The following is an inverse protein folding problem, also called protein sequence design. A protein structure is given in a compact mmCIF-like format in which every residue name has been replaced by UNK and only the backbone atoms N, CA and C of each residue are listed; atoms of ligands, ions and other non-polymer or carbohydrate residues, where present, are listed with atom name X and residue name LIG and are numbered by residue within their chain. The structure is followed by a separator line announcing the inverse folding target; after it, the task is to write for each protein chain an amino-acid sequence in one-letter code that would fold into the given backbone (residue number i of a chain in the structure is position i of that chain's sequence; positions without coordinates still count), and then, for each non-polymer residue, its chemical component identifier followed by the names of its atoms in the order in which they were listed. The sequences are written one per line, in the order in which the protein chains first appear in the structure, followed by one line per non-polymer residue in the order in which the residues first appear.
data_IF_126347623976
#
_entry.id   IF_126347623976
#
_cell.length_a   1.000
_cell.length_b   1.000
_cell.length_c   1.000
_cell.angle_alpha   90.00
_cell.angle_beta   90.00
_cell.angle_gamma   90.00
#
_symmetry.space_group_name_H-M   'P 1'
#
loop_
_entity.id
_entity.type
_entity.pdbx_description
1 polymer ?
#
# COMPACT_ATOMS: atom_id res chain seq x y z
N UNK A 1 7.76 27.79 -39.32
CA UNK A 1 8.05 26.38 -38.34
C UNK A 1 6.42 25.32 -37.95
N UNK A 2 6.69 23.90 -38.46
CA UNK A 2 5.28 23.16 -38.64
C UNK A 2 5.17 23.17 -37.52
N UNK A 3 4.03 23.70 -36.54
CA UNK A 3 3.24 23.31 -35.21
C UNK A 3 2.67 21.71 -34.58
N UNK A 4 3.78 20.34 -34.73
CA UNK A 4 3.00 19.24 -34.84
C UNK A 4 2.37 19.31 -33.33
N UNK A 5 1.19 19.32 -34.14
CA UNK A 5 0.18 19.22 -33.33
C UNK A 5 -1.29 17.98 -33.68
N UNK A 6 -1.68 17.11 -32.63
CA UNK A 6 -2.94 16.60 -32.82
C UNK A 6 -4.10 17.34 -33.03
N UNK A 7 -4.86 17.34 -34.41
CA UNK A 7 -6.51 17.98 -34.30
C UNK A 7 -7.07 16.66 -33.60
N UNK A 8 -7.87 16.82 -32.59
CA UNK A 8 -8.97 15.52 -31.84
C UNK A 8 -9.98 16.69 -31.38
N UNK A 9 -11.36 16.20 -31.54
CA UNK A 9 -12.10 16.71 -30.94
C UNK A 9 -12.64 15.98 -29.38
N UNK A 10 -13.30 16.38 -28.88
CA UNK A 10 -13.74 16.36 -27.29
C UNK A 10 -14.77 14.75 -27.52
N UNK A 11 -15.40 14.36 -28.25
CA UNK A 11 -16.36 12.99 -28.76
C UNK A 11 -15.04 12.23 -28.86
N UNK A 12 -14.04 12.10 -29.99
CA UNK A 12 -12.48 11.11 -30.17
C UNK A 12 -11.88 10.57 -28.95
N UNK A 13 -12.01 12.21 -28.07
CA UNK A 13 -11.23 12.22 -26.76
C UNK A 13 -11.82 11.19 -25.64
N UNK A 14 -13.11 11.18 -25.33
CA UNK A 14 -13.70 10.32 -24.71
C UNK A 14 -14.39 9.22 -24.99
N UNK A 15 -14.07 8.83 -26.12
CA UNK A 15 -14.46 7.54 -26.88
C UNK A 15 -12.86 6.70 -26.92
N UNK A 16 -11.64 7.57 -26.51
CA UNK A 16 -10.05 7.29 -26.99
C UNK A 16 -10.37 5.78 -26.31
N UNK A 17 -9.36 4.73 -26.91
CA UNK A 17 -8.98 3.58 -26.06
C UNK A 17 -7.77 3.82 -25.11
N UNK A 18 -8.29 3.62 -23.90
CA UNK A 18 -7.06 3.36 -22.87
C UNK A 18 -5.96 2.06 -22.45
N UNK A 19 -5.13 2.65 -22.58
CA UNK A 19 -3.55 1.27 -22.88
C UNK A 19 -3.28 1.50 -20.81
N UNK A 20 -3.10 2.82 -20.56
CA UNK A 20 -2.67 2.40 -18.78
C UNK A 20 -3.58 3.43 -18.49
N UNK A 21 -3.91 3.08 -16.81
CA UNK A 21 -4.88 3.97 -16.06
C UNK A 21 -4.11 3.80 -14.53
N UNK A 22 -4.42 5.24 -13.73
CA UNK A 22 -3.23 5.01 -13.04
C UNK A 22 -4.52 5.81 -12.01
N UNK A 23 -5.25 4.79 -11.04
CA UNK A 23 -6.42 5.06 -9.67
C UNK A 23 -5.22 5.42 -8.50
N UNK A 24 -5.93 6.99 -7.75
CA UNK A 24 -5.28 7.49 -6.53
C UNK A 24 -6.00 7.27 -5.77
N UNK A 25 -5.59 7.93 -4.52
CA UNK A 25 -6.46 8.56 -3.54
C UNK A 25 -5.06 9.24 -2.30
N UNK A 26 -5.69 10.12 -2.16
CA UNK A 26 -5.30 11.33 -0.85
C UNK A 26 -5.52 11.34 0.13
N UNK A 27 -5.24 10.71 1.27
CA UNK A 27 -5.57 10.42 2.98
C UNK A 27 -5.36 10.93 3.47
N UNK A 28 -6.12 12.52 4.05
CA UNK A 28 -5.68 13.54 4.60
C UNK A 28 -5.42 12.43 6.51
N UNK A 29 -4.49 13.27 7.25
CA UNK A 29 -4.15 12.57 8.32
C UNK A 29 -4.11 13.73 9.30
N UNK A 30 -4.58 13.65 10.25
CA UNK A 30 -5.14 15.09 11.07
C UNK A 30 -4.77 14.86 12.92
N UNK A 31 -4.87 13.58 12.75
CA UNK A 31 -4.76 13.18 14.51
C UNK A 31 -3.54 12.85 14.93
N UNK A 32 -1.99 13.69 13.96
CA UNK A 32 -0.78 13.40 14.23
C UNK A 32 -0.46 12.06 13.85
N UNK A 33 -0.91 11.16 13.13
CA UNK A 33 -0.57 10.02 12.76
C UNK A 33 0.65 10.38 11.09
N UNK A 34 1.70 10.01 11.11
CA UNK A 34 2.39 10.15 10.16
C UNK A 34 2.66 9.28 8.71
N UNK A 35 2.88 9.83 7.60
CA UNK A 35 3.04 8.79 6.54
C UNK A 35 3.65 8.08 7.13
N UNK A 36 4.92 8.34 7.11
CA UNK A 36 6.04 6.99 7.05
C UNK A 36 5.85 6.13 8.27
N UNK A 37 4.98 6.25 9.61
CA UNK A 37 4.73 5.35 10.31
C UNK A 37 3.64 4.26 9.79
N UNK A 38 2.32 5.08 8.79
CA UNK A 38 1.86 3.85 8.02
C UNK A 38 2.54 2.99 7.31
N UNK A 39 3.54 3.96 6.49
CA UNK A 39 4.57 2.94 5.27
C UNK A 39 5.03 2.16 6.10
N UNK A 40 6.20 2.40 7.02
CA UNK A 40 6.53 1.26 7.55
C UNK A 40 5.47 0.20 8.42
N UNK A 41 4.00 0.57 8.68
CA UNK A 41 3.10 -0.67 9.27
C UNK A 41 3.10 -1.19 7.75
N UNK A 42 2.67 -1.33 6.73
CA UNK A 42 2.32 -2.00 5.44
C UNK A 42 3.67 -2.41 4.67
N UNK A 43 5.30 -2.21 5.42
CA UNK A 43 6.31 -2.70 4.96
C UNK A 43 6.22 -4.20 5.99
N UNK A 44 5.97 -3.84 7.44
CA UNK A 44 6.10 -4.90 8.29
C UNK A 44 4.37 -5.84 7.76
N UNK A 45 3.84 -5.55 7.39
CA UNK A 45 2.50 -6.37 6.79
C UNK A 45 3.12 -7.56 5.50
N UNK A 46 3.51 -6.50 4.45
CA UNK A 46 3.62 -7.29 3.50
C UNK A 46 4.74 -8.78 3.19
N UNK A 47 3.27 -9.33 2.94
CA UNK A 47 4.27 -10.81 3.07
C UNK A 47 4.50 -10.91 1.64
N UNK A 48 5.72 -10.97 1.22
CA UNK A 48 5.92 -11.36 -0.67
C UNK A 48 5.48 -12.91 -0.99
N UNK A 49 5.12 -13.56 -1.58
CA UNK A 49 4.49 -14.78 -1.96
C UNK A 49 4.98 -15.75 -2.91
N UNK A 50 5.36 -14.43 -4.12
CA UNK A 50 5.73 -14.79 -5.18
C UNK A 50 7.45 -14.49 -5.68
N UNK A 51 8.10 -14.91 -6.76
CA UNK A 51 8.76 -14.60 -7.34
C UNK A 51 8.99 -13.35 -8.31
N UNK A 52 7.81 -12.93 -8.32
CA UNK A 52 7.18 -11.53 -9.41
C UNK A 52 6.78 -10.33 -8.91
N UNK A 53 7.44 -10.60 -7.66
CA UNK A 53 7.92 -8.79 -6.26
C UNK A 53 9.00 -8.31 -6.92
N UNK A 54 8.36 -7.85 -8.14
CA UNK A 54 9.60 -6.83 -8.76
C UNK A 54 9.91 -5.50 -7.75
N UNK A 55 10.95 -5.85 -6.63
CA UNK A 55 11.40 -4.70 -5.92
C UNK A 55 10.58 -3.96 -4.95
N UNK A 56 10.27 -4.04 -3.85
CA UNK A 56 10.00 -3.47 -2.26
C UNK A 56 10.80 -2.19 -2.06
N UNK A 57 10.79 -1.23 -3.09
CA UNK A 57 11.92 0.05 -3.30
C UNK A 57 11.68 0.92 -2.03
N UNK A 58 12.45 0.45 -1.32
CA UNK A 58 12.52 1.83 -0.23
C UNK A 58 13.44 3.07 -0.86
N UNK A 59 13.12 4.08 -1.66
CA UNK A 59 13.33 5.31 -2.30
C UNK A 59 13.42 6.72 -1.17
N UNK A 60 14.12 7.30 -1.27
CA UNK A 60 13.87 8.41 -0.21
C UNK A 60 14.35 7.82 0.89
N UNK A 61 14.58 7.05 1.65
CA UNK A 61 14.74 6.86 3.63
C UNK A 61 13.62 6.40 3.92
N UNK A 62 12.70 5.84 3.37
CA UNK A 62 11.27 4.88 4.12
C UNK A 62 9.91 5.90 4.03
N UNK A 63 10.43 6.93 3.01
CA UNK A 63 8.87 7.96 2.62
C UNK A 63 8.06 7.40 1.41
N UNK A 64 8.05 5.89 0.98
CA UNK A 64 7.34 5.20 0.42
C UNK A 64 7.65 3.79 0.28
N UNK A 65 6.36 3.20 0.05
CA UNK A 65 6.12 1.48 -0.17
C UNK A 65 5.84 0.94 -1.62
N UNK A 66 6.04 0.51 -1.86
CA UNK A 66 6.07 -0.31 -3.69
C UNK A 66 5.84 -1.30 -3.49
N UNK A 67 4.99 -2.30 -4.13
CA UNK A 67 4.65 -3.42 -4.49
C UNK A 67 4.09 -3.22 -6.17
N UNK A 68 5.71 -3.60 -7.02
CA UNK A 68 5.86 -2.98 -7.81
C UNK A 68 5.49 -4.92 -8.86
N UNK A 69 5.25 -5.06 -9.75
CA UNK A 69 5.03 -6.05 -11.18
C UNK A 69 4.84 -5.16 -12.62
N UNK A 70 5.13 -5.62 -13.38
CA UNK A 70 5.74 -5.53 -14.72
C UNK A 70 3.75 -4.82 -15.47
N UNK A 71 2.98 -5.76 -14.94
CA UNK A 71 1.83 -5.28 -15.53
C UNK A 71 0.69 -4.35 -14.62
N UNK A 72 1.18 -4.09 -13.54
CA UNK A 72 0.64 -2.74 -12.12
C UNK A 72 1.74 -3.00 -11.05
N UNK A 73 1.18 -1.65 -10.51
CA UNK A 73 2.57 -1.09 -9.49
C UNK A 73 1.31 -0.39 -8.35
N UNK A 74 1.20 -0.69 -7.08
CA UNK A 74 0.86 -0.75 -5.71
C UNK A 74 1.58 0.30 -5.06
N UNK A 75 1.39 1.80 -4.90
CA UNK A 75 2.35 2.61 -4.03
C UNK A 75 1.64 3.21 -3.09
N UNK A 76 2.61 3.50 -2.01
CA UNK A 76 1.89 4.15 -1.12
C UNK A 76 3.21 4.59 -0.36
N UNK A 77 2.70 6.94 -0.44
CA UNK A 77 3.98 7.25 -0.31
C UNK A 77 3.39 8.58 0.57
N UNK A 78 4.40 9.12 1.24
CA UNK A 78 4.60 10.86 1.58
C UNK A 78 3.97 11.42 0.72
N UNK A 79 2.78 12.16 0.44
CA UNK A 79 2.85 13.50 -0.89
C UNK A 79 3.44 14.78 -0.49
N UNK A 80 3.36 14.96 0.47
CA UNK A 80 3.87 16.23 0.84
C UNK A 80 5.40 16.24 1.12
N UNK A 81 5.93 14.82 1.98
CA UNK A 81 7.24 14.87 0.73
C UNK A 81 7.99 14.55 -0.22
N UNK A 82 6.90 13.93 -1.27
CA UNK A 82 6.97 13.67 -2.54
C UNK A 82 6.69 15.20 -3.62
N UNK A 83 6.15 16.30 -2.95
CA UNK A 83 6.47 17.24 -3.19
C UNK A 83 7.24 18.08 -3.29
N UNK A 84 7.82 17.87 -1.78
CA UNK A 84 9.24 18.76 -1.59
C UNK A 84 10.32 18.48 -2.27
N UNK A 85 10.36 16.71 -2.66
CA UNK A 85 11.38 16.58 -3.49
C UNK A 85 11.44 16.96 -4.88
N UNK A 86 10.37 17.09 -5.52
CA UNK A 86 9.63 17.56 -6.66
C UNK A 86 10.44 18.88 -6.62
N UNK A 87 10.46 19.81 -5.67
CA UNK A 87 10.73 20.99 -6.10
C UNK A 87 12.53 21.16 -6.19
N UNK A 88 12.82 20.21 -5.20
CA UNK A 88 14.23 19.98 -5.81
C UNK A 88 15.03 19.28 -6.86
N UNK A 89 14.16 18.47 -7.19
CA UNK A 89 14.55 17.92 -8.71
C UNK A 89 13.27 16.53 -9.03
N UNK A 90 12.83 17.07 -9.95
CA UNK A 90 11.37 16.18 -10.82
C UNK A 90 11.82 15.08 -10.61
N UNK A 91 13.30 14.57 -11.14
CA UNK A 91 13.98 13.31 -10.89
C UNK A 91 13.69 12.52 -10.04
N UNK A 92 13.66 12.97 -8.92
CA UNK A 92 13.58 12.53 -7.47
C UNK A 92 12.16 12.20 -6.57
N UNK A 93 11.38 12.77 -7.54
CA UNK A 93 9.41 12.59 -6.91
C UNK A 93 9.56 11.17 -7.71
N UNK A 94 8.29 10.48 -6.73
CA UNK A 94 7.96 9.49 -6.96
C UNK A 94 6.47 9.74 -8.06
N UNK A 95 5.60 11.08 -8.21
CA UNK A 95 5.37 11.61 -9.57
C UNK A 95 6.15 11.93 -10.57
N UNK A 96 5.60 11.72 -11.80
CA UNK A 96 6.68 12.57 -12.47
C UNK A 96 5.85 13.85 -13.08
N UNK A 97 4.69 14.46 -13.07
CA UNK A 97 3.89 15.37 -13.57
C UNK A 97 3.85 16.45 -11.99
N UNK A 98 4.53 16.54 -11.66
CA UNK A 98 4.60 17.44 -10.38
C UNK A 98 4.19 18.92 -10.83
N UNK A 99 4.45 19.22 -11.86
CA UNK A 99 4.75 20.77 -12.28
C UNK A 99 3.76 21.45 -11.57
N UNK A 100 2.16 21.19 -12.14
CA UNK A 100 1.30 21.41 -11.74
C UNK A 100 0.44 21.62 -10.22
N UNK A 101 1.18 20.60 -9.25
CA UNK A 101 0.95 20.55 -7.74
C UNK A 101 1.88 21.78 -7.16
N UNK A 102 3.23 21.93 -8.01
CA UNK A 102 4.26 22.50 -6.90
C UNK A 102 3.61 23.97 -6.43
N UNK A 103 2.36 24.65 -7.18
CA UNK A 103 1.98 25.81 -6.86
C UNK A 103 1.20 25.87 -5.76
N UNK A 104 0.79 24.33 -5.34
CA UNK A 104 -0.78 23.87 -4.55
C UNK A 104 0.67 23.83 -3.16
N UNK A 105 1.23 23.49 -3.62
CA UNK A 105 2.60 22.98 -2.29
C UNK A 105 2.84 23.65 -1.14
N UNK A 106 2.92 25.17 -1.28
CA UNK A 106 2.96 26.28 -0.83
C UNK A 106 2.02 26.64 0.27
N UNK A 107 1.41 26.50 -0.19
CA UNK A 107 -0.25 26.84 0.31
C UNK A 107 -0.48 25.05 1.56
N UNK A 108 -0.67 24.09 1.09
CA UNK A 108 0.49 22.91 1.99
C UNK A 108 0.56 22.89 2.92
N UNK A 109 2.12 23.31 2.55
CA UNK A 109 3.04 23.68 3.70
C UNK A 109 2.66 24.62 5.14
N UNK A 110 2.30 25.64 4.45
CA UNK A 110 1.39 26.28 5.44
C UNK A 110 0.77 25.66 6.67
N UNK A 111 -0.24 24.84 5.82
CA UNK A 111 -1.36 24.29 6.75
C UNK A 111 -0.47 23.24 7.29
N UNK A 112 0.37 22.78 7.06
CA UNK A 112 1.20 21.27 7.58
C UNK A 112 2.06 22.33 8.65
N UNK A 113 2.48 23.48 8.83
CA UNK A 113 3.11 23.70 10.04
C UNK A 113 2.41 24.81 11.10
N UNK A 114 0.87 24.69 10.69
CA UNK A 114 -0.11 25.61 11.11
C UNK A 114 -0.64 24.33 12.58
N UNK A 115 -0.74 23.16 11.86
CA UNK A 115 -1.90 22.17 11.93
C UNK A 115 -1.23 21.16 11.45
N UNK A 116 -1.33 19.78 12.74
CA UNK A 116 -0.91 18.04 12.32
C UNK A 116 -1.63 18.01 10.99
N UNK A 117 -1.20 18.33 9.77
CA UNK A 117 -1.58 18.22 8.36
C UNK A 117 -0.63 17.31 7.54
N UNK A 118 -0.84 15.76 7.64
CA UNK A 118 -0.15 15.24 6.56
C UNK A 118 -0.89 14.52 5.67
N UNK A 119 0.03 14.29 4.28
CA UNK A 119 -0.87 14.00 2.87
C UNK A 119 -0.22 12.28 2.83
N UNK A 120 -1.17 11.50 2.89
CA UNK A 120 -0.65 9.94 2.73
C UNK A 120 -1.24 9.73 1.50
N UNK A 121 -0.82 9.16 0.31
CA UNK A 121 -1.41 8.48 -0.75
C UNK A 121 -1.43 7.45 -1.22
N UNK A 122 -2.33 6.56 -1.47
CA UNK A 122 -2.41 5.36 -2.08
C UNK A 122 -2.36 5.66 -3.96
N UNK A 123 -1.71 4.63 -4.55
CA UNK A 123 -1.89 4.92 -5.60
C UNK A 123 -1.42 3.82 -6.53
N UNK A 124 -2.41 3.78 -7.60
CA UNK A 124 -2.70 1.61 -8.45
C UNK A 124 -2.52 2.15 -9.28
N UNK A 125 -1.20 1.76 -10.11
CA UNK A 125 -1.05 2.11 -11.70
C UNK A 125 -1.10 0.71 -12.07
N UNK A 126 -1.92 0.82 -13.53
CA UNK A 126 -2.69 -0.16 -14.34
C UNK A 126 -1.80 -0.06 -15.26
N UNK A 127 -0.62 -0.68 -15.67
CA UNK A 127 0.59 -0.17 -17.23
C UNK A 127 0.17 -0.98 -18.55
N UNK A 128 -0.65 -2.36 -18.40
CA UNK A 128 -0.78 -3.15 -19.45
C UNK A 128 -2.77 -3.24 -19.55
N UNK A 129 -3.13 -3.35 -20.73
CA UNK A 129 -4.33 -3.10 -20.91
C UNK A 129 -5.11 -4.83 -20.62
N UNK A 130 -4.01 -5.59 -20.80
CA UNK A 130 -4.58 -7.09 -20.44
C UNK A 130 -4.87 -7.22 -18.88
N UNK A 131 -4.08 -6.29 -18.09
CA UNK A 131 -4.16 -6.48 -16.73
C UNK A 131 -5.36 -5.90 -15.96
N UNK A 132 -5.79 -4.70 -17.23
CA UNK A 132 -7.16 -3.77 -16.48
C UNK A 132 -8.31 -4.90 -17.14
N UNK A 133 -8.11 -5.56 -18.34
CA UNK A 133 -9.51 -6.54 -18.36
C UNK A 133 -9.28 -7.78 -17.45
N UNK A 134 -8.23 -8.40 -17.22
CA UNK A 134 -8.20 -9.05 -16.00
C UNK A 134 -8.80 -8.90 -14.69
N UNK A 135 -8.74 -7.40 -13.97
CA UNK A 135 -9.08 -7.11 -13.04
C UNK A 135 -10.46 -6.80 -12.92
N UNK A 136 -10.81 -6.36 -14.23
CA UNK A 136 -12.40 -5.91 -14.32
C UNK A 136 -13.11 -7.01 -14.29
N UNK A 137 -12.77 -7.95 -14.77
CA UNK A 137 -13.50 -9.39 -14.65
C UNK A 137 -13.49 -9.68 -13.83
N UNK A 138 -12.52 -9.86 -12.36
CA UNK A 138 -12.60 -10.15 -11.41
C UNK A 138 -12.98 -9.88 -10.55
N UNK A 139 -13.34 -8.37 -10.97
CA UNK A 139 -13.85 -7.06 -9.78
C UNK A 139 -15.87 -6.94 -10.31
N UNK A 140 -15.81 -8.08 -11.37
CA UNK A 140 -17.51 -7.66 -12.18
C UNK A 140 -17.32 -6.27 -12.47
N UNK A 141 -16.55 -6.33 -13.20
CA UNK A 141 -16.90 -4.41 -14.02
C UNK A 141 -16.95 -4.55 -15.55
N UNK A 142 -18.46 -4.35 -16.07
CA UNK A 142 -18.65 -4.70 -17.12
C UNK A 142 -18.68 -3.56 -17.96
N UNK A 143 -17.51 -2.71 -18.44
CA UNK A 143 -17.70 -1.42 -19.01
C UNK A 143 -16.38 -1.56 -19.82
N UNK A 144 -16.40 -0.92 -21.34
CA UNK A 144 -15.51 -0.56 -22.55
C UNK A 144 -14.68 0.13 -21.91
N UNK A 145 -13.50 -0.38 -22.11
CA UNK A 145 -11.63 0.45 -21.73
C UNK A 145 -11.81 1.77 -22.92
N UNK A 146 -12.69 2.30 -22.01
CA UNK A 146 -12.67 3.82 -22.69
C UNK A 146 -12.55 5.09 -21.78
N UNK A 147 -11.95 6.18 -22.13
CA UNK A 147 -11.29 7.31 -21.44
C UNK A 147 -12.66 7.80 -20.42
N UNK A 148 -14.09 7.96 -21.23
CA UNK A 148 -14.68 8.30 -20.48
C UNK A 148 -15.46 7.50 -19.45
N UNK A 149 -15.23 6.16 -19.65
CA UNK A 149 -16.14 4.76 -19.11
C UNK A 149 -15.14 4.57 -17.41
N UNK A 150 -13.32 4.76 -18.00
CA UNK A 150 -12.44 4.45 -16.92
C UNK A 150 -12.43 5.78 -15.82
N UNK A 151 -13.23 6.58 -15.88
CA UNK A 151 -12.95 7.83 -15.21
C UNK A 151 -14.10 8.28 -13.96
N UNK A 152 -14.40 6.90 -13.65
CA UNK A 152 -15.36 6.94 -12.13
C UNK A 152 -14.29 6.77 -11.02
N UNK A 153 -15.73 7.89 -10.05
CA UNK A 153 -14.94 7.46 -8.87
C UNK A 153 -15.31 5.87 -8.24
N UNK A 154 -16.63 5.59 -8.58
CA UNK A 154 -16.57 4.06 -8.37
C UNK A 154 -15.98 3.19 -8.60
N UNK A 155 -14.99 3.00 -10.18
CA UNK A 155 -14.07 2.55 -10.44
C UNK A 155 -13.37 2.51 -9.77
N UNK A 156 -12.45 3.61 -9.38
CA UNK A 156 -11.24 3.93 -8.50
C UNK A 156 -11.63 3.42 -7.12
N UNK A 157 -12.70 3.74 -6.60
CA UNK A 157 -12.44 3.00 -5.27
C UNK A 157 -12.39 1.62 -4.99
N UNK A 158 -13.14 0.56 -6.46
CA UNK A 158 -13.57 -0.30 -5.87
C UNK A 158 -11.63 -1.07 -6.21
N UNK A 159 -11.52 -0.63 -7.23
CA UNK A 159 -9.49 -0.84 -7.45
C UNK A 159 -8.61 -0.77 -6.23
N UNK A 160 -8.84 0.71 -5.66
CA UNK A 160 -8.11 0.73 -4.34
C UNK A 160 -8.66 -0.16 -3.69
N UNK A 161 -9.70 -0.53 -3.31
CA UNK A 161 -10.13 -0.92 -2.11
C UNK A 161 -9.63 -2.39 -2.36
N UNK A 162 -9.51 -3.13 -3.57
CA UNK A 162 -9.24 -4.60 -3.84
C UNK A 162 -7.87 -4.64 -3.40
N UNK A 163 -6.90 -3.88 -3.93
CA UNK A 163 -5.90 -3.73 -3.98
C UNK A 163 -5.58 -3.94 -2.05
N UNK A 164 -5.95 -2.92 -1.28
CA UNK A 164 -5.71 -2.75 -0.08
C UNK A 164 -5.88 -4.19 0.56
N UNK A 165 -7.33 -4.25 0.18
CA UNK A 165 -8.00 -5.76 0.49
C UNK A 165 -6.95 -7.01 0.88
N UNK A 166 -6.10 -6.82 -0.92
CA UNK A 166 -5.24 -7.71 -0.92
C UNK A 166 -3.72 -8.29 0.10
N UNK A 167 -3.41 -6.90 0.00
CA UNK A 167 -2.47 -6.21 0.92
C UNK A 167 -2.84 -6.53 2.15
N UNK A 168 -3.77 -6.56 2.81
CA UNK A 168 -4.12 -6.63 4.25
C UNK A 168 -4.81 -8.58 4.54
N UNK A 169 -4.85 -9.15 3.51
CA UNK A 169 -5.28 -10.47 3.32
C UNK A 169 -3.84 -11.24 3.41
N UNK A 170 -2.95 -10.50 3.26
CA UNK A 170 -1.72 -11.43 3.58
C UNK A 170 -1.35 -10.86 4.74
N UNK A 171 -1.45 -10.18 5.54
CA UNK A 171 -1.41 -9.70 7.42
C UNK A 171 -1.52 -10.36 8.08
N UNK A 172 -0.48 -10.94 9.03
CA UNK A 172 -0.63 -12.18 10.19
C UNK A 172 -0.39 -11.07 11.56
N UNK A 173 -2.09 -11.29 11.87
CA UNK A 173 -2.26 -10.90 13.74
C UNK A 173 -1.00 -10.50 14.70
N UNK A 174 -0.02 -11.88 14.55
CA UNK A 174 0.66 -11.74 15.24
C UNK A 174 1.80 -10.25 15.18
N UNK A 175 2.05 -10.21 14.21
CA UNK A 175 2.83 -8.96 14.11
C UNK A 175 2.24 -7.69 14.00
N UNK A 176 1.34 -7.01 14.71
CA UNK A 176 0.20 -6.45 14.83
C UNK A 176 0.74 -6.31 16.72
N UNK A 177 0.90 -7.39 17.38
CA UNK A 177 1.35 -6.69 19.00
C UNK A 177 2.15 -6.14 18.97
N UNK A 178 2.51 -5.11 20.06
CA UNK A 178 3.39 -4.26 20.96
C UNK A 178 4.30 -5.01 20.80
N UNK A 179 5.70 -4.31 20.37
CA UNK A 179 6.81 -4.77 21.04
C UNK A 179 7.00 -4.83 22.63
N UNK A 180 6.66 -3.85 23.23
CA UNK A 180 6.50 -3.49 24.73
C UNK A 180 5.85 -4.32 25.25
N UNK A 181 5.65 -5.60 25.01
CA UNK A 181 4.66 -6.68 25.73
C UNK A 181 5.84 -7.67 26.32
N UNK A 182 5.75 -7.89 27.33
CA UNK A 182 6.54 -8.80 27.99
C UNK A 182 6.45 -10.26 27.55
N UNK A 183 7.56 -10.58 27.46
CA UNK A 183 7.75 -12.68 27.16
C UNK A 183 6.30 -13.21 27.10
N UNK A 184 6.47 -13.48 28.62
CA UNK A 184 5.41 -13.99 29.97
C UNK A 184 4.22 -13.61 28.77
N UNK A 185 3.47 -11.80 28.97
CA UNK A 185 2.38 -11.45 28.30
C UNK A 185 1.87 -12.06 26.68
N UNK A 186 3.05 -12.02 25.88
CA UNK A 186 3.05 -12.62 24.67
C UNK A 186 3.09 -13.79 24.62
N UNK A 187 3.11 -14.96 24.88
CA UNK A 187 3.27 -15.99 25.29
C UNK A 187 1.67 -16.47 26.19
N UNK A 188 1.36 -16.14 27.05
CA UNK A 188 -0.09 -16.37 27.58
C UNK A 188 -1.28 -15.74 26.66
N UNK A 189 -0.98 -14.51 26.28
CA UNK A 189 -2.35 -14.53 24.86
C UNK A 189 -1.97 -15.19 23.55
N UNK A 190 -0.58 -15.61 23.30
CA UNK A 190 -0.92 -17.22 22.48
C UNK A 190 -1.33 -18.52 22.93
N UNK A 191 -1.36 -18.91 23.91
CA UNK A 191 -1.65 -20.27 24.56
C UNK A 191 -3.26 -19.77 24.70
N UNK A 192 -3.44 -18.36 25.38
CA UNK A 192 -5.26 -18.44 26.00
C UNK A 192 -5.79 -18.37 24.57
N UNK A 193 -5.55 -17.78 23.52
CA UNK A 193 -6.28 -17.43 22.28
C UNK A 193 -6.16 -18.14 21.65
N UNK A 194 -5.37 -19.36 21.65
CA UNK A 194 -4.97 -20.38 20.61
C UNK A 194 -4.83 -22.13 21.29
N UNK A 195 -5.77 -22.03 22.06
CA UNK A 195 -5.85 -23.31 22.93
C UNK A 195 -5.17 -24.61 22.31
N UNK A 196 -5.63 -24.99 20.49
CA UNK A 196 -5.69 -26.05 20.28
C UNK A 196 -4.22 -26.12 19.48
N UNK A 197 -3.26 -25.19 19.43
CA UNK A 197 -1.84 -25.31 19.25
C UNK A 197 -0.69 -25.82 20.24
N UNK A 198 -0.14 -26.96 19.74
CA UNK A 198 0.84 -27.40 20.30
C UNK A 198 2.17 -26.36 20.78
N UNK A 199 2.31 -26.97 21.87
CA UNK A 199 3.37 -25.80 22.65
C UNK A 199 4.65 -25.59 22.11
N UNK A 200 5.49 -26.89 21.05
CA UNK A 200 6.15 -26.55 19.76
C UNK A 200 5.70 -25.31 18.77
N UNK A 201 4.32 -25.76 18.60
CA UNK A 201 3.64 -24.37 17.20
C UNK A 201 3.46 -23.14 18.27
N UNK A 202 3.43 -22.96 19.59
CA UNK A 202 3.63 -21.34 19.71
C UNK A 202 4.96 -20.68 20.32
N UNK A 203 6.42 -21.91 20.59
CA UNK A 203 7.30 -21.50 20.78
C UNK A 203 7.82 -21.02 18.85
N UNK A 204 7.39 -21.86 18.66
CA UNK A 204 8.12 -21.11 16.97
C UNK A 204 7.41 -19.92 16.32
N UNK A 205 5.62 -19.90 16.87
CA UNK A 205 5.48 -18.58 16.18
C UNK A 205 5.70 -17.25 17.57
N UNK A 206 6.34 -17.59 18.83
CA UNK A 206 7.08 -16.46 19.43
C UNK A 206 8.00 -15.94 18.66
N UNK A 207 8.94 -17.11 18.25
CA UNK A 207 10.14 -17.26 18.11
C UNK A 207 10.13 -16.02 16.73
N UNK A 208 9.38 -16.22 15.99
CA UNK A 208 8.77 -15.38 14.76
C UNK A 208 8.54 -13.91 15.06
N UNK A 209 7.72 -14.06 16.06
CA UNK A 209 7.47 -12.35 16.45
C UNK A 209 8.65 -12.01 16.88
N UNK A 210 9.55 -12.20 17.85
CA UNK A 210 10.62 -11.75 18.69
C UNK A 210 11.48 -11.27 17.14
N UNK A 211 11.64 -12.16 16.09
CA UNK A 211 12.49 -11.88 15.06
C UNK A 211 11.97 -10.49 14.63
N UNK A 212 10.59 -10.60 14.36
CA UNK A 212 10.01 -9.26 12.96
C UNK A 212 9.96 -8.11 13.98
N UNK A 213 10.41 -8.40 15.34
CA UNK A 213 10.63 -6.96 15.85
C UNK A 213 12.31 -6.54 15.62
N UNK A 214 13.06 -7.26 15.56
CA UNK A 214 14.82 -6.82 14.45
C UNK A 214 14.65 -7.10 13.03
N UNK A 215 13.98 -7.85 12.50
CA UNK A 215 14.17 -7.97 11.03
C UNK A 215 12.92 -7.67 10.40
N UNK A 216 13.08 -7.47 8.64
CA UNK A 216 11.58 -7.78 7.94
C UNK A 216 11.44 -8.98 7.53
N UNK A 217 10.31 -9.41 7.18
CA UNK A 217 9.88 -11.07 6.69
C UNK A 217 10.91 -11.51 5.70
N UNK A 218 10.94 -10.15 4.56
CA UNK A 218 12.01 -10.01 3.41
C UNK A 218 13.34 -10.60 3.87
N UNK A 219 13.99 -10.29 4.77
CA UNK A 219 15.23 -10.25 5.26
C UNK A 219 15.21 -11.82 5.85
N UNK A 220 14.15 -12.17 6.81
CA UNK A 220 13.68 -13.86 7.18
C UNK A 220 14.27 -14.55 6.16
N UNK A 221 13.35 -14.18 4.95
CA UNK A 221 12.89 -15.42 4.00
C UNK A 221 14.16 -15.13 2.87
N UNK A 222 14.67 -14.51 3.08
CA UNK A 222 16.48 -14.53 2.41
C UNK A 222 17.33 -15.15 3.23
N UNK A 223 17.64 -14.77 4.45
CA UNK A 223 18.35 -15.31 5.31
C UNK A 223 18.02 -17.33 5.32
N UNK A 224 16.47 -17.26 5.09
CA UNK A 224 16.38 -18.96 5.28
C UNK A 224 16.32 -19.17 3.59
N UNK A 225 16.51 -18.90 2.89
CA UNK A 225 16.05 -18.87 1.53
C UNK A 225 17.16 -20.22 0.87
N UNK A 226 18.08 -20.07 1.58
CA UNK A 226 19.06 -22.06 1.28
C UNK A 226 18.57 -23.08 2.51
N UNK A 227 17.88 -22.78 3.38
CA UNK A 227 17.35 -23.76 4.57
C UNK A 227 15.98 -23.40 4.86
N UNK A 228 15.44 -24.94 3.82
CA UNK A 228 13.95 -25.18 4.13
C UNK A 228 13.06 -24.08 4.03
N UNK A 229 13.02 -23.53 2.82
CA UNK A 229 11.80 -22.26 2.72
C UNK A 229 10.41 -22.52 2.81
N UNK A 230 9.96 -23.83 2.43
CA UNK A 230 8.60 -24.22 2.60
C UNK A 230 8.46 -24.41 4.31
N UNK A 231 9.52 -24.55 4.72
CA UNK A 231 8.60 -24.46 6.64
C UNK A 231 8.54 -22.88 7.21
N UNK A 232 9.42 -22.31 6.64
CA UNK A 232 9.11 -20.81 7.09
C UNK A 232 7.91 -20.37 6.16
N UNK A 233 7.60 -20.44 4.76
CA UNK A 233 6.51 -20.36 4.41
C UNK A 233 4.98 -21.11 5.18
N UNK A 234 5.35 -22.25 5.71
CA UNK A 234 4.13 -22.73 6.58
C UNK A 234 4.11 -22.59 7.84
N UNK A 235 5.06 -21.58 8.67
CA UNK A 235 5.11 -20.63 9.59
C UNK A 235 4.42 -19.59 9.32
N UNK A 236 4.79 -18.80 7.98
CA UNK A 236 4.06 -17.29 8.24
C UNK A 236 2.88 -17.85 7.64
N UNK A 237 2.14 -18.81 7.08
CA UNK A 237 0.51 -19.18 7.12
C UNK A 237 -0.11 -19.50 8.38
N UNK A 238 0.78 -19.82 9.52
CA UNK A 238 0.29 -19.95 10.77
C UNK A 238 -0.11 -18.51 11.65
N UNK A 239 1.09 -18.16 11.56
CA UNK A 239 1.07 -16.40 11.83
C UNK A 239 -0.19 -15.76 11.36
N UNK A 240 -0.90 -16.24 9.77
CA UNK A 240 -1.73 -15.36 9.53
C UNK A 240 -3.54 -15.76 10.57
N UNK A 241 -3.39 -17.63 10.63
CA UNK A 241 -4.74 -17.84 11.43
C UNK A 241 -4.60 -17.61 12.61
N UNK A 242 -3.59 -16.78 13.68
CA UNK A 242 -3.68 -16.85 14.73
C UNK A 242 -5.02 -15.84 15.15
N UNK A 243 -5.67 -16.77 16.13
CA UNK A 243 -6.55 -15.79 16.91
C UNK A 243 -5.79 -14.76 18.06
N UNK A 244 -5.38 -13.24 17.62
CA UNK A 244 -4.94 -12.31 18.75
C UNK A 244 -6.18 -11.57 19.42
N UNK A 245 -5.89 -10.71 19.83
CA UNK A 245 -7.12 -9.90 20.82
C UNK A 245 -7.31 -8.77 19.57
N UNK A 246 -8.00 -8.12 19.24
CA UNK A 246 -8.40 -6.99 18.36
C UNK A 246 -7.74 -5.60 18.78
N UNK A 247 -6.88 -5.73 18.04
CA UNK A 247 -5.94 -4.06 17.98
C UNK A 247 -6.44 -3.02 17.38
N UNK A 248 -6.75 -2.21 17.74
CA UNK A 248 -7.00 -0.92 16.80
C UNK A 248 -6.09 -0.47 15.12
N UNK A 249 -6.91 -1.35 14.19
CA UNK A 249 -5.70 -1.00 12.88
C UNK A 249 -5.71 0.15 12.57
N UNK A 250 -4.52 0.86 12.66
CA UNK A 250 -3.98 1.82 12.51
C UNK A 250 -3.98 2.41 11.11
N UNK A 251 -4.48 1.24 9.94
CA UNK A 251 -4.62 1.58 8.97
C UNK A 251 -6.13 1.50 8.49
N UNK A 252 -7.39 1.52 9.45
CA UNK A 252 -8.36 1.72 9.71
C UNK A 252 -8.89 2.68 8.72
N UNK A 253 -7.69 4.59 9.09
CA UNK A 253 -7.76 5.79 8.59
C UNK A 253 -7.84 5.45 6.71
N UNK A 254 -6.67 4.21 6.53
CA UNK A 254 -7.12 4.19 4.48
C UNK A 254 -8.30 4.22 4.06
N UNK A 255 -9.04 2.69 4.44
CA UNK A 255 -10.26 2.61 4.12
C UNK A 255 -11.33 3.19 4.17
N UNK A 256 -11.28 3.89 5.84
CA UNK A 256 -12.43 4.67 6.02
C UNK A 256 -12.15 5.87 4.81
N UNK A 257 -11.23 6.23 4.55
CA UNK A 257 -11.04 7.47 3.66
C UNK A 257 -11.18 6.80 1.90
N UNK A 258 -10.76 5.97 1.78
CA UNK A 258 -11.26 4.94 0.32
C UNK A 258 -12.20 4.90 0.29
N UNK A 259 -13.26 4.13 1.57
CA UNK A 259 -14.68 4.03 0.95
C UNK A 259 -15.51 5.31 0.80
N UNK A 260 -15.40 6.49 1.58
CA UNK A 260 -15.85 7.83 1.65
C UNK A 260 -15.99 8.49 0.05
N UNK A 261 -14.62 8.25 -0.81
CA UNK A 261 -14.82 8.10 -1.97
C UNK A 261 -14.59 10.32 -2.46
N UNK A 262 -14.77 10.67 -1.24
CA UNK A 262 -14.94 12.51 -1.40
C UNK A 262 -13.45 12.94 -1.50
N UNK A 263 -13.55 13.79 -2.45
CA UNK A 263 -12.11 14.57 -3.06
C UNK A 263 -11.97 15.12 -1.46
N UNK A 264 -10.38 15.08 -1.55
CA UNK A 264 -10.17 16.22 -0.68
C UNK A 264 -10.22 17.89 -1.01
N UNK A 265 -11.04 18.62 -0.17
CA UNK A 265 -11.26 20.06 -0.83
C UNK A 265 -10.39 20.86 -0.32
N UNK A 266 -9.84 21.77 -0.53
CA UNK A 266 -8.37 22.42 0.54
C UNK A 266 -9.39 23.70 0.77
#
# INVERSE_FOLDING_TARGET
MLQMGVQTTIEALKKAPVATVHYAKNIVLTDGTTPHYLINKLQKMCMPQSLDTNQTDFRNGGHAFKWHCNAYEVVFYDKMHDLAQAKKSSKRSIEKDNNIQLQLFEQLDKKRTKQKFELFRMEVRLNKRAKIKQLFTKLNIKVPLTFQKLFKPAISRKILLYYFDELQSRHAPLFELSTSMTDKSLLTQMIVHNPHLSANRIIQLFGLKRLHETMTIQELQQMFAHHNKRSLQRLLIDARRLVMPAQADSLDVIRKQVVKGKAVRM
#
